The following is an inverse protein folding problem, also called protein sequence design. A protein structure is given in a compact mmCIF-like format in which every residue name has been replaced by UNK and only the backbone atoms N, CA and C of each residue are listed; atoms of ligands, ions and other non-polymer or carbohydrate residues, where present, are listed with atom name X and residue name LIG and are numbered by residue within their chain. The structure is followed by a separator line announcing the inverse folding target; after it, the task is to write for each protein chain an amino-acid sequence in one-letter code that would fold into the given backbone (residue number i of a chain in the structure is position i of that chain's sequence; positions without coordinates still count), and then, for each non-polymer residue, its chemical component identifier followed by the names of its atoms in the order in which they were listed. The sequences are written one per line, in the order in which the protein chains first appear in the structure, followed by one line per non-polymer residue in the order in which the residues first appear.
data_IF_010916867219
#
_entry.id   IF_010916867219
#
_cell.length_a   1.000
_cell.length_b   1.000
_cell.length_c   1.000
_cell.angle_alpha   90.00
_cell.angle_beta   90.00
_cell.angle_gamma   90.00
#
_symmetry.space_group_name_H-M   'P 1'
#
loop_
_entity.id
_entity.type
_entity.pdbx_description
1 polymer ?
#
# COMPACT_ATOMS: atom_id res chain seq x y z
N UNK A 1 7.98 20.90 20.34
CA UNK A 1 7.52 21.27 18.77
C UNK A 1 8.23 19.44 18.01
N UNK A 2 6.67 19.04 18.30
CA UNK A 2 6.94 17.58 17.62
C UNK A 2 7.45 17.84 16.07
N UNK A 3 8.46 16.92 15.66
CA UNK A 3 9.33 16.83 14.78
C UNK A 3 7.84 16.05 13.74
N UNK A 4 7.43 16.37 12.97
CA UNK A 4 6.26 15.86 12.59
C UNK A 4 6.84 14.83 11.11
N UNK A 5 7.63 14.22 11.33
CA UNK A 5 7.87 13.22 10.19
C UNK A 5 6.88 12.64 9.72
N UNK A 6 7.51 13.18 8.42
CA UNK A 6 6.56 12.09 7.10
C UNK A 6 5.55 11.25 7.23
N UNK A 7 4.16 10.74 6.91
CA UNK A 7 3.73 9.72 7.50
C UNK A 7 4.13 8.19 6.62
N UNK A 8 5.00 7.51 6.85
CA UNK A 8 4.66 6.32 6.63
C UNK A 8 3.91 5.64 6.10
N UNK A 9 3.56 5.03 4.90
CA UNK A 9 2.07 4.51 4.49
C UNK A 9 2.69 3.01 3.58
N UNK A 10 1.99 1.70 4.34
CA UNK A 10 1.75 0.88 4.03
C UNK A 10 0.39 0.63 2.81
N UNK A 11 0.91 0.77 0.93
CA UNK A 11 -0.07 0.92 0.29
C UNK A 11 -0.80 -0.40 -0.04
N UNK A 12 -1.89 -1.26 0.38
CA UNK A 12 -2.40 -2.58 0.32
C UNK A 12 -2.33 -2.64 -1.41
N UNK A 13 -2.66 -3.80 -1.92
CA UNK A 13 -2.70 -4.18 -3.20
C UNK A 13 -4.31 -3.70 -3.87
N UNK A 14 -5.01 -3.78 -2.69
CA UNK A 14 -6.51 -2.88 -3.35
C UNK A 14 -6.06 -1.84 -3.71
N UNK A 15 -5.71 -0.57 -2.95
CA UNK A 15 -5.60 0.91 -3.76
C UNK A 15 -4.05 0.49 -4.59
N UNK A 16 -3.49 -0.32 -4.95
CA UNK A 16 -2.50 -0.62 -6.26
C UNK A 16 -3.19 -0.72 -7.46
N UNK A 17 -3.89 -1.28 -7.54
CA UNK A 17 -4.43 -2.09 -8.42
C UNK A 17 -5.62 -1.59 -9.69
N UNK A 18 -6.28 -0.39 -9.03
CA UNK A 18 -7.27 0.92 -9.65
C UNK A 18 -5.80 1.62 -9.97
N UNK A 19 -5.50 1.43 -11.49
CA UNK A 19 -4.88 2.31 -12.06
C UNK A 19 -4.61 4.03 -11.56
N UNK A 20 -6.45 4.83 -12.12
CA UNK A 20 -6.00 6.18 -11.34
C UNK A 20 -6.05 6.52 -10.04
N UNK A 21 -6.08 5.29 -9.18
CA UNK A 21 -5.92 5.23 -7.69
C UNK A 21 -4.75 5.43 -7.27
N UNK A 22 -3.74 4.20 -7.56
CA UNK A 22 -2.26 4.09 -7.68
C UNK A 22 -1.56 5.15 -8.08
N UNK A 23 -2.08 5.82 -8.96
CA UNK A 23 -1.32 7.12 -10.04
C UNK A 23 -0.96 8.15 -9.00
N UNK A 24 -2.49 8.59 -8.56
CA UNK A 24 -2.59 9.37 -7.27
C UNK A 24 -2.03 9.29 -5.80
N UNK A 25 -1.94 7.80 -5.49
CA UNK A 25 -1.03 8.20 -4.57
C UNK A 25 0.47 7.80 -4.51
N UNK A 26 0.29 7.39 -5.74
CA UNK A 26 2.23 7.76 -5.79
C UNK A 26 2.42 8.62 -6.33
N UNK A 27 1.53 9.85 -6.71
CA UNK A 27 1.61 11.17 -7.35
C UNK A 27 1.71 11.97 -5.60
N UNK A 28 1.03 11.78 -4.97
CA UNK A 28 1.30 12.50 -3.36
C UNK A 28 2.36 11.87 -2.89
N UNK A 29 3.43 10.59 -3.22
CA UNK A 29 4.14 10.29 -2.44
C UNK A 29 5.74 10.73 -3.18
N UNK A 30 5.65 11.11 -4.50
CA UNK A 30 6.80 12.02 -5.20
C UNK A 30 6.75 13.11 -4.95
N UNK A 31 5.15 13.73 -4.37
CA UNK A 31 5.43 15.76 -4.00
C UNK A 31 5.74 15.02 -2.68
N UNK A 32 6.62 13.96 -1.66
CA UNK A 32 7.23 13.94 -0.44
C UNK A 32 5.59 13.81 0.37
N UNK A 33 4.91 14.31 0.32
CA UNK A 33 3.42 14.23 0.88
C UNK A 33 3.35 13.09 2.13
N UNK A 34 3.79 12.41 1.79
CA UNK A 34 4.03 10.82 2.15
C UNK A 34 4.78 9.86 1.74
N UNK A 35 5.65 8.57 2.63
CA UNK A 35 6.75 7.74 2.30
C UNK A 35 5.78 6.54 1.68
N UNK A 36 5.69 5.95 0.81
CA UNK A 36 5.14 5.09 0.31
C UNK A 36 6.07 3.66 0.79
N UNK A 37 5.48 2.38 1.38
CA UNK A 37 5.86 0.87 1.61
C UNK A 37 5.16 -0.07 1.09
N UNK A 38 5.55 -1.14 0.49
CA UNK A 38 5.19 -2.35 0.25
C UNK A 38 5.87 -3.10 -0.03
N UNK A 39 5.13 -4.42 0.19
CA UNK A 39 6.04 -5.76 0.15
C UNK A 39 6.12 -6.66 -1.26
N UNK A 40 6.92 -7.59 -1.65
CA UNK A 40 7.17 -8.47 -2.62
C UNK A 40 5.49 -9.00 -2.99
N UNK A 41 4.84 -9.73 -1.42
CA UNK A 41 3.26 -10.46 -1.42
C UNK A 41 2.41 -9.42 -2.07
N UNK A 42 2.48 -8.23 -1.64
CA UNK A 42 1.65 -7.01 -1.85
C UNK A 42 1.84 -6.42 -3.83
N UNK A 43 2.98 -6.47 -4.02
CA UNK A 43 3.33 -6.92 -5.33
C UNK A 43 2.67 -8.03 -6.45
N UNK A 44 3.09 -8.85 -5.85
CA UNK A 44 2.62 -10.19 -6.06
C UNK A 44 0.67 -10.08 -6.87
N UNK A 45 -0.08 -10.03 -5.46
CA UNK A 45 -1.48 -9.55 -5.21
C UNK A 45 -1.61 -8.41 -6.67
N UNK A 46 -1.05 -7.77 -6.48
CA UNK A 46 -1.20 -6.01 -7.00
C UNK A 46 -0.94 -6.67 -8.60
N UNK A 47 -0.45 -7.75 -9.02
CA UNK A 47 -0.09 -8.72 -10.11
C UNK A 47 -1.01 -9.06 -10.89
N UNK A 48 -1.09 -10.00 -10.21
CA UNK A 48 -2.28 -11.23 -10.46
C UNK A 48 -3.90 -10.20 -10.65
N UNK A 49 -3.92 -8.67 -9.76
CA UNK A 49 -5.52 -8.32 -9.86
C UNK A 49 -5.45 -7.74 -10.97
N UNK A 50 -4.27 -7.09 -10.99
CA UNK A 50 -4.08 -6.00 -12.47
C UNK A 50 -4.56 -7.11 -13.85
N UNK A 51 -3.32 -8.27 -13.76
CA UNK A 51 -3.64 -8.89 -15.08
C UNK A 51 -5.57 -9.63 -15.09
N UNK A 52 -5.75 -10.21 -14.14
CA UNK A 52 -7.45 -10.95 -13.58
C UNK A 52 -7.98 -9.10 -14.52
N UNK A 53 -7.98 -8.17 -14.03
CA UNK A 53 -8.65 -6.95 -14.34
C UNK A 53 -8.71 -6.61 -16.03
N UNK A 54 -7.75 -6.63 -16.71
CA UNK A 54 -7.40 -6.49 -17.87
C UNK A 54 -7.86 -7.46 -19.00
N UNK A 55 -7.64 -8.66 -17.98
CA UNK A 55 -8.23 -9.97 -18.96
C UNK A 55 -9.65 -9.89 -19.08
N UNK A 56 -10.38 -9.27 -17.89
CA UNK A 56 -11.72 -9.44 -17.83
C UNK A 56 -12.09 -8.25 -19.12
N UNK A 57 -11.44 -7.36 -19.06
CA UNK A 57 -11.82 -5.63 -19.70
C UNK A 57 -11.25 -6.14 -21.44
N UNK A 58 -11.15 -7.61 -21.57
CA UNK A 58 -10.86 -7.94 -23.01
C UNK A 58 -9.71 -8.12 -23.98
N UNK A 59 -8.16 -7.67 -23.00
CA UNK A 59 -7.38 -7.94 -23.31
C UNK A 59 -6.53 -9.55 -23.06
N UNK A 60 -5.70 -10.17 -23.84
CA UNK A 60 -5.13 -10.94 -24.21
C UNK A 60 -4.29 -11.20 -22.99
N UNK A 61 -4.08 -12.68 -22.28
CA UNK A 61 -3.66 -12.84 -21.37
C UNK A 61 -2.25 -12.32 -20.56
N UNK A 62 -1.38 -12.54 -21.98
CA UNK A 62 0.15 -12.49 -22.61
C UNK A 62 0.22 -10.83 -22.37
N UNK A 63 -0.53 -9.59 -23.10
CA UNK A 63 -0.43 -8.56 -22.78
C UNK A 63 -0.81 -7.86 -21.61
N UNK A 64 -1.85 -8.51 -21.31
CA UNK A 64 -2.13 -8.11 -19.40
C UNK A 64 -1.17 -8.35 -18.82
N UNK A 65 -0.23 -9.37 -18.82
CA UNK A 65 1.09 -9.83 -17.86
C UNK A 65 1.80 -8.69 -18.18
N UNK A 66 2.16 -8.66 -19.81
CA UNK A 66 3.35 -7.39 -19.51
C UNK A 66 2.90 -6.23 -19.03
N UNK A 67 1.47 -6.18 -19.44
CA UNK A 67 1.49 -4.40 -18.72
C UNK A 67 1.13 -4.47 -17.07
N UNK A 68 1.21 -5.35 -16.33
CA UNK A 68 0.93 -5.41 -15.34
C UNK A 68 2.50 -6.01 -14.34
N UNK A 69 3.25 -6.25 -15.30
CA UNK A 69 5.25 -6.28 -15.00
C UNK A 69 5.94 -5.03 -15.32
N UNK A 70 5.08 -4.32 -16.28
CA UNK A 70 5.63 -3.04 -16.63
C UNK A 70 4.67 -1.85 -15.61
N UNK A 71 3.71 -2.03 -15.11
CA UNK A 71 3.75 -1.32 -13.93
C UNK A 71 4.52 -1.17 -12.16
N UNK A 72 4.37 -2.65 -12.21
CA UNK A 72 5.67 -3.24 -10.71
C UNK A 72 6.96 -2.71 -11.07
N UNK A 73 7.94 -2.69 -12.50
CA UNK A 73 8.32 -2.17 -12.83
C UNK A 73 8.86 -0.89 -12.91
N UNK A 74 7.73 0.40 -13.26
CA UNK A 74 8.06 1.68 -13.23
C UNK A 74 7.22 1.85 -11.59
N UNK A 75 6.63 1.44 -10.78
CA UNK A 75 6.61 1.64 -9.40
C UNK A 75 7.95 1.44 -8.67
N UNK A 76 8.66 0.73 -8.89
CA UNK A 76 10.07 0.40 -7.92
C UNK A 76 10.98 1.06 -9.06
N UNK A 77 10.95 1.47 -9.78
CA UNK A 77 11.93 2.29 -10.39
C UNK A 77 12.60 4.34 -10.13
N UNK A 78 10.33 4.34 -9.85
CA UNK A 78 9.88 5.55 -9.68
C UNK A 78 10.40 5.38 -7.40
N UNK A 79 10.80 4.27 -6.87
CA UNK A 79 10.49 4.45 -5.19
C UNK A 79 11.45 3.36 -4.78
N UNK A 80 12.83 3.11 -5.22
CA UNK A 80 13.64 2.25 -5.18
C UNK A 80 13.76 2.15 -3.64
N UNK A 81 13.14 2.40 -2.46
CA UNK A 81 13.44 2.50 -1.33
C UNK A 81 11.98 2.18 -1.00
N UNK A 82 10.81 2.03 -1.39
CA UNK A 82 9.30 1.39 -0.91
C UNK A 82 9.50 0.32 -0.84
N UNK A 83 10.11 -0.71 -1.15
CA UNK A 83 10.18 -2.25 -1.42
C UNK A 83 10.46 -2.50 -0.03
N UNK A 84 9.94 -3.21 1.25
CA UNK A 84 10.14 -3.15 2.33
C UNK A 84 10.55 -4.87 2.06
N UNK A 85 12.31 -5.30 2.48
CA UNK A 85 12.78 -6.29 2.56
C UNK A 85 12.06 -7.80 3.63
N UNK A 86 11.92 -8.74 2.67
CA UNK A 86 10.59 -9.65 3.38
C UNK A 86 11.42 -10.17 4.77
N UNK A 87 12.43 -10.55 5.89
CA UNK A 87 13.13 -10.21 6.72
C UNK A 87 12.50 -9.22 7.81
N UNK A 88 12.21 -8.02 7.13
CA UNK A 88 11.46 -7.18 8.24
C UNK A 88 10.13 -7.53 8.56
N UNK A 89 9.10 -8.29 7.82
CA UNK A 89 7.71 -8.35 7.93
C UNK A 89 7.61 -9.74 7.89
N UNK A 90 7.97 -10.61 7.19
CA UNK A 90 7.38 -12.10 7.23
C UNK A 90 7.39 -12.97 8.58
N UNK A 91 8.64 -12.68 9.38
CA UNK A 91 8.29 -13.02 10.93
C UNK A 91 7.33 -12.82 11.74
N UNK A 92 6.82 -11.82 11.73
CA UNK A 92 5.81 -10.65 12.02
C UNK A 92 4.02 -11.21 12.02
N UNK A 93 3.78 -11.70 10.48
CA UNK A 93 2.88 -12.69 10.15
C UNK A 93 1.95 -13.61 11.43
N UNK A 94 2.39 -14.41 11.80
CA UNK A 94 1.44 -15.42 12.78
C UNK A 94 1.04 -14.68 13.75
N UNK A 95 1.77 -13.12 14.36
CA UNK A 95 1.03 -12.28 15.45
C UNK A 95 -0.12 -11.05 14.98
N UNK A 96 -0.19 -11.05 13.56
CA UNK A 96 -1.82 -10.22 13.31
C UNK A 96 -2.85 -11.14 13.59
N UNK A 97 -3.73 -10.10 14.00
CA UNK A 97 -5.47 -10.94 14.79
C UNK A 97 -6.26 -10.31 13.02
N UNK A 98 -6.04 -9.83 12.06
CA UNK A 98 -6.93 -9.66 11.42
C UNK A 98 -7.01 -10.65 10.15
N UNK A 99 -7.55 -10.94 9.05
CA UNK A 99 -7.96 -11.67 8.01
C UNK A 99 -6.74 -12.26 7.87
N UNK A 100 -6.72 -13.74 7.56
CA UNK A 100 -5.95 -14.58 7.50
C UNK A 100 -5.31 -14.39 6.18
N UNK A 101 -6.01 -13.86 5.32
CA UNK A 101 -5.19 -13.38 3.62
C UNK A 101 -4.20 -12.26 4.05
N UNK A 102 -4.72 -10.89 5.20
CA UNK A 102 -4.19 -9.93 5.03
C UNK A 102 -3.58 -9.22 6.28
N UNK A 103 -3.09 -10.69 6.88
CA UNK A 103 -1.99 -10.67 7.97
C UNK A 103 -0.82 -9.93 7.44
N UNK A 104 -0.13 -10.09 6.16
CA UNK A 104 1.08 -9.78 5.93
C UNK A 104 1.05 -8.24 6.16
N UNK A 105 -0.09 -7.57 5.36
CA UNK A 105 -0.12 -5.86 5.26
C UNK A 105 0.05 -5.33 6.85
N UNK A 106 -0.89 -5.58 7.54
CA UNK A 106 0.08 -5.19 9.21
C UNK A 106 1.08 -5.51 9.65
N UNK A 107 1.44 -6.77 9.43
CA UNK A 107 2.69 -7.04 9.90
C UNK A 107 3.96 -6.45 8.76
N UNK A 108 4.01 -6.00 7.70
CA UNK A 108 4.32 -5.30 6.73
C UNK A 108 4.28 -3.75 7.22
N UNK A 109 3.44 -3.13 8.10
CA UNK A 109 3.24 -1.59 8.77
C UNK A 109 4.35 -1.66 9.87
N UNK A 110 4.01 -2.81 10.68
CA UNK A 110 4.90 -3.15 11.95
C UNK A 110 6.77 -3.33 11.59
N UNK A 111 6.83 -4.08 10.57
CA UNK A 111 7.69 -4.36 10.02
C UNK A 111 8.85 -3.02 9.32
N UNK A 112 8.22 -2.16 8.71
CA UNK A 112 8.37 -1.06 7.92
C UNK A 112 8.21 0.32 9.65
N UNK A 113 8.22 0.32 10.21
CA UNK A 113 7.35 1.31 11.16
C UNK A 113 6.46 2.14 10.61
N UNK A 114 5.65 1.57 10.02
CA UNK A 114 4.57 2.92 9.47
C UNK A 114 3.25 2.95 10.64
N UNK A 115 2.85 4.58 10.38
CA UNK A 115 2.21 5.14 10.59
C UNK A 115 0.66 4.83 10.03
N UNK A 116 0.71 4.04 8.74
CA UNK A 116 -0.77 4.12 8.10
C UNK A 116 -0.80 2.67 7.77
N UNK A 117 -1.76 2.55 7.20
CA UNK A 117 -2.48 1.40 6.09
C UNK A 117 -2.84 1.95 5.68
N UNK A 118 -3.10 1.98 4.28
CA UNK A 118 -4.21 2.59 2.85
C UNK A 118 -4.94 1.26 2.24
N UNK A 119 -6.48 1.09 2.56
CA UNK A 119 -6.93 -0.16 2.00
C UNK A 119 -8.21 0.46 1.59
N UNK A 120 -8.52 0.31 0.34
CA UNK A 120 -10.14 -0.38 0.61
C UNK A 120 -11.34 -1.28 0.99
N UNK A 121 -10.11 -2.45 1.66
CA UNK A 121 -11.16 -3.48 2.13
C UNK A 121 -10.93 -3.15 3.44
N UNK A 122 -11.63 -1.95 3.87
CA UNK A 122 -11.36 -2.07 6.23
C UNK A 122 -11.84 -3.20 6.70
N UNK A 123 -12.88 -4.11 5.95
CA UNK A 123 -13.83 -4.89 6.73
C UNK A 123 -12.47 -6.27 7.38
N UNK A 124 -11.56 -6.20 6.20
CA UNK A 124 -10.34 -7.19 6.74
C UNK A 124 -9.19 -7.17 7.67
N UNK A 125 -9.61 -5.63 8.43
CA UNK A 125 -8.93 -5.04 9.37
C UNK A 125 -9.67 -4.01 10.27
N UNK A 126 -10.33 -5.11 11.59
CA UNK A 126 -11.26 -4.32 12.16
C UNK A 126 -9.91 -3.72 13.28
N UNK A 127 -10.34 -2.60 14.06
CA UNK A 127 -9.92 -1.68 14.95
C UNK A 127 -9.03 -2.73 15.66
N UNK A 128 -9.71 -3.20 16.53
CA UNK A 128 -8.61 -4.16 17.78
C UNK A 128 -7.34 -5.13 17.30
N UNK A 129 -7.79 -5.34 15.70
CA UNK A 129 -6.17 -5.97 15.15
C UNK A 129 -4.89 -4.80 14.89
N UNK A 130 -5.15 -3.77 15.36
CA UNK A 130 -4.49 -2.74 14.80
C UNK A 130 -2.83 -2.67 15.51
N UNK A 131 -1.63 -2.62 14.97
CA UNK A 131 -0.74 -2.51 15.82
C UNK A 131 -0.80 -1.13 16.21
N UNK A 132 0.25 -1.15 17.32
CA UNK A 132 0.02 0.02 18.17
C UNK A 132 0.88 1.50 17.53
N UNK A 133 0.33 2.67 17.02
CA UNK A 133 0.43 3.96 16.56
C UNK A 133 0.15 3.81 15.30
N UNK A 134 -0.72 2.41 14.32
CA UNK A 134 -0.66 2.17 12.81
C UNK A 134 -2.13 2.74 12.99
N UNK A 135 -2.36 3.53 11.85
CA UNK A 135 -3.86 3.77 11.75
C UNK A 135 -4.64 3.03 10.18
N UNK A 136 -5.45 2.11 10.12
CA UNK A 136 -5.69 1.30 8.95
C UNK A 136 -7.07 2.54 8.07
N UNK A 137 -6.63 3.28 7.44
CA UNK A 137 -7.50 4.41 6.53
C UNK A 137 -7.77 3.74 5.40
N UNK A 138 -9.41 4.48 4.06
CA UNK A 138 -9.55 4.72 3.04
C UNK A 138 -8.40 5.56 2.63
N UNK A 139 -8.04 5.55 0.73
CA UNK A 139 -7.61 6.54 0.67
C UNK A 139 -8.19 8.26 0.08
N UNK A 140 -9.53 7.84 0.33
CA UNK A 140 -10.41 9.11 0.54
C UNK A 140 -9.75 9.89 2.33
N UNK A 141 -10.07 9.23 3.12
CA UNK A 141 -9.76 9.46 4.33
C UNK A 141 -8.15 9.94 4.74
N UNK A 142 -7.35 8.91 3.92
CA UNK A 142 -5.68 9.46 3.99
C UNK A 142 -5.50 10.56 3.42
N UNK A 143 -6.00 10.92 2.11
CA UNK A 143 -5.43 11.87 1.72
C UNK A 143 -6.48 13.34 2.20
N UNK A 144 -7.16 13.76 2.25
CA UNK A 144 -7.69 14.51 3.44
C UNK A 144 -6.99 14.83 4.33
N UNK A 145 -6.43 13.75 5.50
CA UNK A 145 -5.68 13.71 6.38
C UNK A 145 -4.59 14.57 6.04
N UNK A 146 -3.94 14.19 4.93
CA UNK A 146 -2.92 14.82 4.63
C UNK A 146 -3.29 16.36 3.88
N UNK A 147 -3.81 17.03 3.77
CA UNK A 147 -4.09 18.11 2.84
C UNK A 147 -4.54 19.17 4.25
N UNK A 148 -5.10 18.33 5.49
CA UNK A 148 -4.98 19.40 6.68
C UNK A 148 -4.23 19.85 7.14
N UNK A 149 -2.91 19.28 7.27
CA UNK A 149 -1.82 18.82 7.59
C UNK A 149 -0.91 19.83 7.13
N UNK A 150 -0.93 19.68 5.76
CA UNK A 150 -0.47 20.82 4.57
C UNK A 150 -0.94 22.37 4.94
N UNK A 151 -2.34 22.65 5.12
CA UNK A 151 -2.74 23.70 4.96
C UNK A 151 -3.11 24.81 6.05
N UNK A 152 -2.51 23.61 7.24
CA UNK A 152 -2.61 24.67 8.55
C UNK A 152 -1.64 25.24 9.30
N UNK A 153 -0.84 26.21 7.84
CA UNK A 153 0.29 26.92 8.08
C UNK A 153 0.46 28.37 7.79
#
# INVERSE_FOLDING_TARGET
MASSRSPVAILDAAVLVPGGLRDLLLSLADASVFRPVWTTQIERETLTHVVERLVAAGLAPDEARAHGVGVLRNMNEAFPDARLATRNWMPKVPLMLNDRKDRHVLAAAVGAHATHVITTNIGDFPAYSWPAGVEVLTPDTFTLGLLNRTWSG
#
